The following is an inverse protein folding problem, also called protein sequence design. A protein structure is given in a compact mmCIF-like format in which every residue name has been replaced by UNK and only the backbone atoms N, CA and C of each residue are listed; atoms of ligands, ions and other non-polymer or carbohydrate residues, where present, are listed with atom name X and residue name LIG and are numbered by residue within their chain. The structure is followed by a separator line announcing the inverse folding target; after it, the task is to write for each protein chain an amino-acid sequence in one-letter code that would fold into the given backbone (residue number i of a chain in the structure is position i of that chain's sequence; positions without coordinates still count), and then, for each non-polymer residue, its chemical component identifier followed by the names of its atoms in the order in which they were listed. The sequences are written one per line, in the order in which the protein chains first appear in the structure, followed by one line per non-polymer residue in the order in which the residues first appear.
data_IF_770640856753
#
_entry.id   IF_770640856753
#
_cell.length_a   1.000
_cell.length_b   1.000
_cell.length_c   1.000
_cell.angle_alpha   90.00
_cell.angle_beta   90.00
_cell.angle_gamma   90.00
#
_symmetry.space_group_name_H-M   'P 1'
#
loop_
_entity.id
_entity.type
_entity.pdbx_description
1 polymer ?
#
# COMPACT_ATOMS: atom_id res chain seq x y z
N UNK A 1 -27.07 -16.30 12.47
CA UNK A 1 -27.04 -17.46 12.05
C UNK A 1 -25.78 -17.81 11.41
N UNK A 2 -24.79 -19.02 12.06
CA UNK A 2 -23.46 -18.98 11.45
C UNK A 2 -23.45 -19.21 9.84
N UNK A 3 -22.26 -18.31 8.92
CA UNK A 3 -22.73 -18.78 7.77
C UNK A 3 -22.00 -19.96 7.62
N UNK A 4 -22.60 -21.18 6.82
CA UNK A 4 -22.32 -22.29 6.52
C UNK A 4 -20.62 -22.47 5.97
N UNK A 5 -20.08 -23.40 6.50
CA UNK A 5 -18.33 -23.42 6.16
C UNK A 5 -17.96 -23.60 4.60
N UNK A 6 -19.24 -24.38 4.22
CA UNK A 6 -18.92 -24.33 2.32
C UNK A 6 -19.22 -22.32 1.80
N UNK A 7 -19.84 -22.02 2.38
CA UNK A 7 -19.94 -20.10 2.02
C UNK A 7 -19.02 -19.19 2.20
N UNK A 8 -18.33 -19.64 3.74
CA UNK A 8 -16.73 -18.54 4.03
C UNK A 8 -15.51 -19.81 3.13
N UNK A 9 -15.39 -20.83 2.53
CA UNK A 9 -14.46 -21.29 1.82
C UNK A 9 -14.73 -20.72 0.55
N UNK A 10 -16.16 -20.60 -0.31
CA UNK A 10 -16.63 -19.59 -1.23
C UNK A 10 -16.29 -18.33 -1.42
N UNK A 11 -15.95 -17.50 0.21
CA UNK A 11 -15.70 -16.14 -0.47
C UNK A 11 -14.72 -16.04 -0.34
N UNK A 12 -13.75 -16.98 0.80
CA UNK A 12 -11.82 -16.93 0.69
C UNK A 12 -11.42 -17.43 -0.66
N UNK A 13 -11.95 -17.87 -1.52
CA UNK A 13 -11.18 -18.21 -2.78
C UNK A 13 -12.22 -17.56 -4.17
N UNK A 14 -12.69 -16.58 -3.67
CA UNK A 14 -13.37 -15.47 -4.60
C UNK A 14 -11.92 -15.03 -5.68
N UNK A 15 -12.93 -14.93 -7.02
CA UNK A 15 -12.12 -14.41 -8.20
C UNK A 15 -11.42 -13.40 -8.08
N UNK A 16 -11.97 -12.55 -6.70
CA UNK A 16 -11.24 -11.09 -6.29
C UNK A 16 -10.44 -11.73 -5.59
N UNK A 17 -10.26 -12.29 -4.54
CA UNK A 17 -9.47 -12.53 -3.61
C UNK A 17 -8.26 -13.67 -4.14
N UNK A 18 -8.64 -13.86 -5.16
CA UNK A 18 -7.42 -15.02 -6.19
C UNK A 18 -6.62 -13.76 -6.78
N UNK A 19 -7.60 -13.04 -7.42
CA UNK A 19 -6.68 -11.93 -8.22
C UNK A 19 -5.68 -10.72 -7.36
N UNK A 20 -6.31 -10.63 -6.34
CA UNK A 20 -5.94 -9.86 -5.35
C UNK A 20 -4.28 -10.44 -4.66
N UNK A 21 -4.22 -11.50 -4.26
CA UNK A 21 -3.46 -12.74 -3.77
C UNK A 21 -2.79 -12.57 -5.11
N UNK A 22 -2.63 -12.63 -6.45
CA UNK A 22 -1.70 -12.64 -7.58
C UNK A 22 -0.89 -11.22 -7.72
N UNK A 23 -1.93 -10.57 -7.55
CA UNK A 23 -1.25 -8.92 -7.95
C UNK A 23 -0.05 -8.53 -6.40
N UNK A 24 -0.36 -8.96 -5.46
CA UNK A 24 0.13 -8.73 -4.22
C UNK A 24 1.47 -10.04 -4.53
N UNK A 25 1.44 -11.02 -4.76
CA UNK A 25 2.47 -11.60 -5.03
C UNK A 25 3.17 -11.31 -6.17
N UNK A 26 3.11 -10.77 -7.57
CA UNK A 26 3.95 -10.24 -8.69
C UNK A 26 4.83 -8.56 -8.23
N UNK A 27 3.88 -7.83 -7.07
CA UNK A 27 4.58 -6.92 -6.59
C UNK A 27 5.71 -7.29 -5.84
N UNK A 28 5.44 -7.86 -4.74
CA UNK A 28 6.65 -8.49 -4.42
C UNK A 28 8.02 -9.36 -4.82
N UNK A 29 7.70 -10.00 -5.89
CA UNK A 29 8.32 -10.70 -6.96
C UNK A 29 8.87 -9.63 -7.73
N UNK A 30 8.16 -8.21 -7.94
CA UNK A 30 8.91 -7.17 -8.83
C UNK A 30 9.73 -6.61 -8.03
N UNK A 31 9.60 -6.49 -6.67
CA UNK A 31 10.25 -5.55 -5.44
C UNK A 31 11.42 -6.40 -5.67
N UNK A 32 11.28 -7.79 -5.71
CA UNK A 32 12.55 -8.40 -5.31
C UNK A 32 13.80 -7.94 -6.66
N UNK A 33 13.28 -8.53 -7.57
CA UNK A 33 14.18 -7.96 -9.18
C UNK A 33 13.68 -6.58 -9.25
N UNK A 34 13.48 -5.67 -8.87
CA UNK A 34 14.05 -4.15 -9.29
C UNK A 34 15.06 -4.36 -8.05
N UNK A 35 14.94 -4.50 -6.75
CA UNK A 35 16.20 -4.57 -6.09
C UNK A 35 17.22 -5.11 -6.10
N UNK A 36 17.15 -6.56 -6.80
CA UNK A 36 18.25 -7.40 -7.40
C UNK A 36 19.00 -6.45 -8.49
N UNK A 37 18.03 -5.65 -9.31
CA UNK A 37 18.54 -4.74 -10.27
C UNK A 37 19.50 -3.15 -10.02
N UNK A 38 18.93 -3.11 -9.34
CA UNK A 38 19.28 -2.13 -8.47
C UNK A 38 20.36 -2.21 -7.66
N UNK A 39 20.60 -3.30 -6.85
CA UNK A 39 21.34 -3.97 -5.90
C UNK A 39 22.66 -4.34 -7.28
N UNK A 40 23.87 -3.76 -7.31
CA UNK A 40 24.62 -4.72 -7.37
C UNK A 40 25.31 -5.35 -6.52
N UNK A 41 24.86 -6.89 -6.48
CA UNK A 41 24.55 -7.78 -5.54
C UNK A 41 25.59 -8.17 -4.70
N UNK A 42 27.08 -7.31 -4.29
CA UNK A 42 28.10 -7.70 -3.78
C UNK A 42 28.42 -6.49 -3.02
N UNK A 43 27.62 -5.22 -3.05
CA UNK A 43 28.36 -4.03 -2.75
C UNK A 43 27.62 -2.86 -0.99
N UNK A 44 26.20 -3.76 -1.29
CA UNK A 44 25.33 -3.52 -0.22
C UNK A 44 25.64 -4.54 0.85
N UNK A 45 25.53 -4.10 2.21
CA UNK A 45 25.35 -5.36 3.63
C UNK A 45 24.04 -5.58 3.63
N UNK A 46 23.83 -6.92 4.02
CA UNK A 46 22.00 -7.51 3.63
C UNK A 46 20.96 -6.96 4.65
N UNK A 47 21.27 -6.46 5.73
CA UNK A 47 20.45 -4.64 6.22
C UNK A 47 20.06 -4.12 5.34
N UNK A 48 20.77 -3.35 4.61
CA UNK A 48 20.47 -1.93 3.70
C UNK A 48 19.75 -2.84 2.65
N UNK A 49 19.90 -3.55 2.49
CA UNK A 49 19.72 -4.61 0.86
C UNK A 49 18.28 -4.82 1.29
N UNK A 50 17.84 -5.48 2.21
CA UNK A 50 16.53 -5.57 3.22
C UNK A 50 15.69 -4.24 3.16
N UNK A 51 15.93 -3.31 3.72
CA UNK A 51 15.70 -1.92 3.76
C UNK A 51 15.45 -0.76 2.32
N UNK A 52 16.36 -1.71 1.35
CA UNK A 52 15.74 -1.40 -0.29
C UNK A 52 14.67 -1.93 -0.62
N UNK A 53 14.61 -3.26 -0.20
CA UNK A 53 13.71 -4.08 -0.72
C UNK A 53 12.58 -3.94 -0.25
N UNK A 54 12.00 -3.11 0.87
CA UNK A 54 11.11 -2.68 1.64
C UNK A 54 10.53 -1.05 0.99
N UNK A 55 11.69 -0.55 0.79
CA UNK A 55 11.25 1.06 0.23
C UNK A 55 11.17 0.32 -1.63
N UNK A 56 11.19 -0.51 -2.21
CA UNK A 56 11.00 -0.42 -3.46
C UNK A 56 9.78 -0.64 -3.84
N UNK A 57 9.28 -2.16 -2.74
CA UNK A 57 7.74 -2.81 -2.81
C UNK A 57 6.86 -1.48 -2.32
N UNK A 58 7.53 -0.52 -1.11
CA UNK A 58 6.33 0.87 -0.83
C UNK A 58 6.25 1.24 -1.90
N UNK A 59 7.31 2.06 -2.44
CA UNK A 59 7.11 2.81 -3.91
C UNK A 59 5.89 1.95 -4.89
N UNK A 60 6.30 0.88 -5.00
CA UNK A 60 5.49 0.09 -5.64
C UNK A 60 4.11 0.35 -5.55
N UNK A 61 3.67 0.06 -4.15
CA UNK A 61 2.23 -0.12 -3.56
C UNK A 61 1.34 1.28 -3.75
N UNK A 62 2.88 2.27 -3.37
CA UNK A 62 2.09 3.58 -3.15
C UNK A 62 1.45 3.97 -4.77
N UNK A 63 2.04 3.81 -5.62
CA UNK A 63 2.13 4.51 -7.27
C UNK A 63 1.34 3.20 -8.10
N UNK A 64 1.09 2.15 -7.74
CA UNK A 64 0.03 1.17 -8.30
C UNK A 64 -0.92 0.48 -8.03
N UNK A 65 -1.18 0.66 -6.38
CA UNK A 65 -2.21 0.71 -5.97
C UNK A 65 -2.98 1.43 -5.09
N UNK A 66 -2.24 2.40 -4.16
CA UNK A 66 -2.75 3.54 -3.41
C UNK A 66 -2.78 4.86 -4.68
N UNK A 67 -2.48 4.86 -5.77
CA UNK A 67 -2.43 5.75 -6.54
C UNK A 67 -3.64 5.54 -7.37
N UNK A 68 -3.96 4.54 -8.02
CA UNK A 68 -5.54 3.81 -8.75
C UNK A 68 -6.28 4.25 -7.75
N UNK A 69 -6.39 3.60 -6.61
CA UNK A 69 -7.28 4.23 -5.24
C UNK A 69 -7.68 5.67 -5.22
N UNK A 70 -7.01 6.03 -5.16
CA UNK A 70 -6.89 7.91 -5.43
C UNK A 70 -7.67 8.10 -6.04
N UNK A 71 -7.13 7.96 -7.79
CA UNK A 71 -7.58 7.88 -8.81
C UNK A 71 -9.32 7.62 -9.18
N UNK A 72 -9.64 6.24 -8.79
CA UNK A 72 -11.05 6.12 -8.50
C UNK A 72 -11.80 6.49 -7.86
N UNK A 73 -11.24 6.29 -6.02
CA UNK A 73 -12.04 7.98 -5.36
C UNK A 73 -12.54 9.78 -5.46
N UNK A 74 -11.26 10.08 -6.38
CA UNK A 74 -11.74 11.51 -6.93
C UNK A 74 -12.46 11.58 -8.22
N UNK A 75 -12.48 10.33 -8.92
CA UNK A 75 -13.63 10.16 -10.06
C UNK A 75 -15.36 9.54 -9.74
N UNK A 76 -15.61 9.29 -8.86
CA UNK A 76 -16.44 8.50 -8.30
C UNK A 76 -15.99 7.58 -7.07
N UNK A 77 -16.49 6.30 -6.86
CA UNK A 77 -15.92 5.19 -6.10
C UNK A 77 -15.30 4.20 -6.25
N UNK A 78 -14.76 3.50 -5.44
CA UNK A 78 -14.27 2.19 -5.77
C UNK A 78 -15.25 1.23 -6.06
N UNK A 79 -16.24 1.37 -5.46
CA UNK A 79 -17.49 0.19 -5.59
C UNK A 79 -17.97 0.57 -7.15
N UNK A 80 -18.06 1.92 -8.06
CA UNK A 80 -18.55 1.95 -9.23
C UNK A 80 -17.72 1.91 -10.55
N UNK A 81 -16.57 1.69 -9.59
CA UNK A 81 -15.51 1.50 -10.39
C UNK A 81 -14.82 0.00 -11.17
N UNK A 82 -14.73 -0.13 -12.62
CA UNK A 82 -14.25 -0.72 -13.12
C UNK A 82 -13.11 -1.36 -13.36
N UNK A 83 -12.45 -2.72 -13.03
CA UNK A 83 -11.22 -3.12 -13.78
C UNK A 83 -10.56 -4.31 -12.56
N UNK A 84 -9.69 -4.43 -13.03
CA UNK A 84 -9.02 -5.65 -11.83
C UNK A 84 -7.98 -4.61 -10.88
N UNK A 85 -7.54 -3.24 -10.80
CA UNK A 85 -7.00 -2.65 -9.61
C UNK A 85 -7.87 -1.81 -8.59
N UNK A 86 -9.19 -1.57 -9.39
CA UNK A 86 -10.61 -1.54 -8.63
C UNK A 86 -11.10 -2.86 -8.22
N UNK A 87 -11.21 -4.04 -8.52
CA UNK A 87 -11.48 -5.42 -8.01
C UNK A 87 -10.54 -5.89 -6.59
N UNK A 88 -8.97 -5.51 -7.12
CA UNK A 88 -8.54 -5.23 -5.57
C UNK A 88 -9.23 -4.69 -4.36
N UNK A 89 -9.14 -3.39 -4.67
CA UNK A 89 -9.92 -2.82 -3.23
C UNK A 89 -11.09 -2.98 -3.47
N UNK A 90 -12.15 -3.53 -3.84
CA UNK A 90 -13.29 -4.12 -3.59
C UNK A 90 -12.97 -4.91 -2.53
N UNK A 91 -12.10 -5.86 -3.24
CA UNK A 91 -11.65 -7.38 -2.21
C UNK A 91 -11.15 -6.72 -0.13
N UNK A 92 -10.38 -5.67 -0.79
CA UNK A 92 -9.91 -5.05 0.61
C UNK A 92 -11.27 -4.34 1.18
N UNK A 93 -12.24 -3.59 0.22
CA UNK A 93 -13.71 -3.01 1.20
C UNK A 93 -14.36 -3.92 2.04
N UNK A 94 -13.82 -5.41 1.68
CA UNK A 94 -14.69 -6.47 2.44
C UNK A 94 -13.96 -6.82 4.08
N UNK A 95 -12.92 -6.18 4.10
CA UNK A 95 -12.37 -5.99 5.62
C UNK A 95 -12.51 -4.63 6.16
N UNK A 96 -12.40 -3.28 5.63
CA UNK A 96 -12.83 -1.95 5.81
C UNK A 96 -14.10 -1.42 4.51
N UNK A 97 -15.24 -1.34 5.12
CA UNK A 97 -16.19 -0.72 3.80
C UNK A 97 -15.67 1.07 3.43
N UNK A 98 -14.79 1.45 4.10
CA UNK A 98 -14.83 3.10 4.09
C UNK A 98 -14.12 3.15 2.89
N UNK A 99 -13.05 2.20 2.29
CA UNK A 99 -12.33 2.32 0.97
C UNK A 99 -12.87 1.99 0.26
N UNK A 100 -14.49 1.18 0.06
CA UNK A 100 -15.29 1.04 -0.63
C UNK A 100 -16.01 2.72 -1.26
N UNK A 101 -16.45 3.22 -0.40
CA UNK A 101 -16.94 4.01 -0.70
C UNK A 101 -16.19 5.28 -0.77
N UNK A 102 -14.93 5.21 -0.44
CA UNK A 102 -13.78 6.63 -0.57
C UNK A 102 -14.13 7.57 0.43
N UNK A 103 -14.01 7.11 1.37
CA UNK A 103 -14.40 8.13 2.90
C UNK A 103 -13.33 9.03 2.77
N UNK A 104 -13.30 9.91 2.80
CA UNK A 104 -12.57 11.35 2.42
C UNK A 104 -11.47 11.64 3.53
N UNK A 105 -11.67 10.80 4.71
CA UNK A 105 -10.44 10.93 5.67
C UNK A 105 -8.98 10.41 4.74
N UNK A 106 -9.44 8.62 4.42
CA UNK A 106 -8.84 8.15 3.93
C UNK A 106 -8.58 8.77 2.48
N UNK A 107 -9.00 8.81 1.38
CA UNK A 107 -8.65 9.72 0.35
C UNK A 107 -7.63 10.71 0.78
N UNK A 108 -7.81 11.73 2.20
CA UNK A 108 -7.10 12.52 2.29
C UNK A 108 -5.63 12.28 2.15
N UNK A 109 -5.71 11.20 3.48
CA UNK A 109 -4.24 10.67 3.68
C UNK A 109 -3.69 9.77 2.29
N UNK A 110 -4.59 9.10 1.52
CA UNK A 110 -3.70 8.46 0.74
C UNK A 110 -3.27 9.17 -0.20
N UNK A 111 -4.14 10.35 -0.70
CA UNK A 111 -2.98 11.72 -1.48
C UNK A 111 -1.65 12.12 -1.01
N UNK A 112 -1.69 11.97 0.57
CA UNK A 112 -0.38 12.61 1.06
C UNK A 112 0.59 11.62 0.86
N UNK A 113 0.28 10.24 1.31
CA UNK A 113 1.20 8.80 1.30
C UNK A 113 1.80 8.71 -0.51
N UNK A 114 0.49 8.64 -1.80
CA UNK A 114 1.12 8.30 -2.49
C UNK A 114 2.57 9.77 -3.47
N UNK A 115 1.84 11.07 -3.12
CA UNK A 115 2.65 12.03 -3.31
C UNK A 115 4.10 11.88 -2.27
N UNK A 116 3.96 12.28 -1.41
CA UNK A 116 4.93 12.62 -0.40
C UNK A 116 5.51 11.00 0.14
N UNK A 117 5.03 9.96 0.56
CA UNK A 117 5.87 9.03 1.24
C UNK A 117 6.50 7.64 -0.05
N UNK A 118 5.39 7.96 -1.37
CA UNK A 118 6.10 7.26 -2.84
C UNK A 118 7.24 7.90 -3.13
N UNK A 119 7.12 9.50 -2.77
CA UNK A 119 8.55 10.06 -3.80
C UNK A 119 9.38 10.01 -2.62
N UNK A 120 9.46 10.02 -1.10
CA UNK A 120 10.45 9.73 0.03
C UNK A 120 11.02 8.67 -0.19
N UNK A 121 10.67 7.15 -0.56
CA UNK A 121 10.42 6.25 -0.56
C UNK A 121 12.18 6.12 -1.79
N UNK A 122 11.31 6.35 -3.33
CA UNK A 122 12.40 6.73 -4.05
C UNK A 122 13.12 7.64 -4.10
N UNK A 123 13.60 8.78 -3.10
CA UNK A 123 14.67 9.57 -2.73
C UNK A 123 15.58 8.95 -1.52
N UNK A 124 14.76 7.60 -0.86
CA UNK A 124 15.63 7.27 0.36
C UNK A 124 16.70 5.81 -0.48
N UNK A 125 15.64 5.34 -1.30
CA UNK A 125 16.35 4.15 -1.97
C UNK A 125 17.64 5.09 -3.06
N UNK A 126 17.81 6.41 -3.58
CA UNK A 126 18.80 7.23 -4.33
C UNK A 126 20.27 6.80 -2.98
N UNK A 127 19.18 7.34 -2.01
CA UNK A 127 20.12 8.58 -1.39
C UNK A 127 21.08 6.87 0.11
N UNK A 128 20.78 5.88 -0.18
CA UNK A 128 21.27 4.52 0.33
C UNK A 128 22.10 4.01 -0.72
N UNK A 129 21.49 4.38 -2.24
CA UNK A 129 22.65 3.36 -3.25
C UNK A 129 23.98 4.49 -3.68
N UNK A 130 23.93 6.08 -3.27
CA UNK A 130 24.98 6.37 -2.86
C UNK A 130 25.67 7.24 -2.11
N UNK A 131 25.38 6.09 -0.72
CA UNK A 131 25.45 6.60 0.54
C UNK A 131 25.86 8.18 0.94
N UNK A 132 24.78 8.68 0.39
CA UNK A 132 24.49 10.37 1.23
C UNK A 132 24.22 10.48 2.26
N UNK A 133 25.08 11.61 2.71
CA UNK A 133 24.54 11.55 4.31
C UNK A 133 23.62 12.12 5.32
N UNK A 134 22.31 12.57 4.03
CA UNK A 134 21.30 12.30 4.44
C UNK A 134 19.99 11.44 4.90
N UNK A 135 20.38 10.41 4.32
CA UNK A 135 19.61 9.30 4.14
C UNK A 135 18.75 8.61 5.32
N UNK A 136 19.44 8.59 6.65
CA UNK A 136 18.77 8.86 7.64
C UNK A 136 17.75 9.76 8.37
N UNK A 137 18.00 11.04 8.38
CA UNK A 137 16.73 11.83 8.06
C UNK A 137 15.83 11.60 6.98
N UNK A 138 15.76 11.24 6.09
CA UNK A 138 14.59 11.06 5.11
C UNK A 138 14.01 9.34 5.39
N UNK A 139 15.06 8.65 5.86
CA UNK A 139 14.36 7.54 6.90
C UNK A 139 13.41 7.43 7.86
N UNK A 140 13.98 8.42 8.49
CA UNK A 140 13.30 8.76 9.72
C UNK A 140 11.85 9.62 9.48
N UNK A 141 11.95 10.43 8.52
CA UNK A 141 10.89 11.38 8.10
C UNK A 141 9.38 10.15 7.26
N UNK A 142 9.98 9.51 6.78
CA UNK A 142 9.28 8.48 6.34
C UNK A 142 8.82 7.45 6.91
N UNK A 143 9.15 6.62 7.82
CA UNK A 143 8.56 6.06 8.88
C UNK A 143 7.70 6.61 9.74
N UNK A 144 7.77 8.20 10.00
CA UNK A 144 6.90 8.48 10.68
C UNK A 144 5.50 9.27 9.99
N UNK A 145 5.98 9.21 8.38
CA UNK A 145 4.60 9.19 7.67
C UNK A 145 3.72 8.16 7.38
N UNK A 146 4.56 7.14 7.43
CA UNK A 146 4.18 5.89 7.70
C UNK A 146 2.81 5.11 8.52
N UNK A 147 3.74 5.60 9.78
CA UNK A 147 3.25 5.52 11.34
C UNK A 147 1.85 6.23 11.07
N UNK A 148 2.16 7.16 11.16
CA UNK A 148 0.81 8.35 10.98
C UNK A 148 -0.04 7.62 10.30
N UNK A 149 -0.14 7.35 8.90
CA UNK A 149 -0.86 6.56 8.03
C UNK A 149 -1.90 6.07 9.06
N UNK A 150 -1.00 4.78 9.12
CA UNK A 150 -1.51 3.78 9.70
C UNK A 150 -2.48 3.50 10.83
N UNK A 151 -2.02 4.43 12.01
CA UNK A 151 -2.40 5.07 12.96
C UNK A 151 -3.83 5.49 13.10
N UNK A 152 -3.61 6.74 12.14
CA UNK A 152 -4.86 7.15 12.02
C UNK A 152 -5.83 6.26 11.25
N UNK A 153 -5.97 5.44 10.26
CA UNK A 153 -6.61 4.88 9.67
C UNK A 153 -7.34 3.58 10.61
N UNK A 154 -6.19 3.19 11.80
CA UNK A 154 -6.85 2.10 12.75
C UNK A 154 -7.68 2.89 13.72
N UNK A 155 -7.21 3.93 14.59
CA UNK A 155 -7.96 4.61 15.25
C UNK A 155 -9.51 5.15 14.81
N UNK A 156 -9.92 5.37 13.96
CA UNK A 156 -10.92 5.36 13.49
C UNK A 156 -12.10 4.46 13.38
N UNK A 157 -11.26 2.98 13.37
CA UNK A 157 -12.78 2.07 13.09
C UNK A 157 -12.53 1.71 14.92
N UNK A 158 -11.85 2.08 15.43
CA UNK A 158 -12.50 1.72 16.62
C UNK A 158 -13.27 2.76 17.92
N UNK A 159 -13.31 4.15 17.14
CA UNK A 159 -14.35 4.93 18.02
C UNK A 159 -15.37 5.16 16.88
N UNK A 160 -16.60 4.99 17.64
CA UNK A 160 -17.63 5.44 16.96
C UNK A 160 -17.79 6.81 16.38
N UNK A 161 -18.49 6.98 15.43
CA UNK A 161 -18.75 7.87 14.72
C UNK A 161 -19.38 9.11 15.39
N UNK A 162 -18.44 10.11 16.82
CA UNK A 162 -19.05 11.34 17.53
C UNK A 162 -19.66 12.24 16.18
N UNK A 163 -21.06 12.29 16.24
CA UNK A 163 -22.21 13.45 15.56
C UNK A 163 -21.23 14.40 16.08
N UNK A 164 -20.81 15.49 15.51
CA UNK A 164 -21.46 16.72 15.15
C UNK A 164 -22.29 17.54 13.61
#
# INVERSE_FOLDING_TARGET
PATPPSAEMDALLSPRAISSLFIASLHFIGAILITWLLGKWRSLPFHEWLIVLWLVYDAIVHFTLEGPFVFFSLNSTVLESSGILADVWKEYSVADYRWGVSDPTIVSLEILTVFVDGSLCILLIYAILKNKYYRHFVQIVLCVCELYGGNYIVHKNISPPFLF
#
